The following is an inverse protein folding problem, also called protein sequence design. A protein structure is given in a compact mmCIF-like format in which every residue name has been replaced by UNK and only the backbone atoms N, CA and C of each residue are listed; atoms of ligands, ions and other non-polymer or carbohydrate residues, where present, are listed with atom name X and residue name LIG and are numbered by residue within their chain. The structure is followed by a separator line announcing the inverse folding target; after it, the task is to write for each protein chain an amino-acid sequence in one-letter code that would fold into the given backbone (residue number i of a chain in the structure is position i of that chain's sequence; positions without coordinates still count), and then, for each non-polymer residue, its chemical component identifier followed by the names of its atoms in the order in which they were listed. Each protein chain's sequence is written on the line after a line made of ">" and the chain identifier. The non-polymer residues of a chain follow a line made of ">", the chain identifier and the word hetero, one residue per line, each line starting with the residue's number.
data_IF_175920436451
#
_entry.id   IF_175920436451
#
_cell.length_a   1.000
_cell.length_b   1.000
_cell.length_c   1.000
_cell.angle_alpha   90.00
_cell.angle_beta   90.00
_cell.angle_gamma   90.00
#
_symmetry.space_group_name_H-M   'P 1'
#
loop_
_entity.id
_entity.type
_entity.pdbx_description
1 polymer ?
#
# COMPACT_ATOMS: atom_id res chain seq x y z
N UNK A 1 22.98 -6.18 -9.53
CA UNK A 1 21.91 -5.25 -9.86
C UNK A 1 21.16 -5.03 -8.67
N UNK A 2 21.48 -4.49 -7.81
CA UNK A 2 20.82 -4.85 -6.37
C UNK A 2 19.76 -3.97 -5.84
N UNK A 3 20.20 -2.41 -5.80
CA UNK A 3 19.89 -1.52 -5.20
C UNK A 3 18.02 -1.53 -5.14
N UNK A 4 17.83 -1.41 -6.74
CA UNK A 4 16.13 -1.43 -6.47
C UNK A 4 15.16 -2.23 -6.02
N UNK A 5 16.20 -3.35 -6.22
CA UNK A 5 15.30 -4.35 -5.45
C UNK A 5 15.11 -4.31 -3.62
N UNK A 6 16.25 -4.02 -3.25
CA UNK A 6 16.52 -3.81 -1.98
C UNK A 6 15.43 -2.94 -1.71
N UNK A 7 15.73 -1.70 -2.13
CA UNK A 7 14.63 -0.39 -1.67
C UNK A 7 12.88 -0.98 -1.90
N UNK A 8 12.89 -1.82 -3.16
CA UNK A 8 11.40 -1.97 -3.17
C UNK A 8 10.92 -2.99 -1.95
N UNK A 9 12.00 -3.85 -1.43
CA UNK A 9 11.73 -5.18 -0.01
C UNK A 9 11.75 -3.91 1.08
N UNK A 10 12.10 -3.09 0.94
CA UNK A 10 12.22 -1.96 1.96
C UNK A 10 11.14 -1.67 2.27
N UNK A 11 10.30 -0.85 1.08
CA UNK A 11 8.95 -0.42 1.71
C UNK A 11 7.75 -1.43 2.10
N UNK A 12 7.83 -2.47 1.51
CA UNK A 12 7.02 -3.77 2.06
C UNK A 12 7.53 -4.07 3.42
N UNK A 13 8.41 -3.82 4.00
CA UNK A 13 8.84 -4.22 5.44
C UNK A 13 8.76 -3.31 6.00
N UNK A 14 8.48 -1.80 6.07
CA UNK A 14 8.25 -0.67 6.36
C UNK A 14 6.60 -0.53 6.96
N UNK A 15 5.52 -0.84 5.51
CA UNK A 15 4.13 -0.92 5.93
C UNK A 15 3.80 -2.38 6.89
N UNK A 16 4.67 -3.15 6.96
CA UNK A 16 4.39 -5.01 7.51
C UNK A 16 4.88 -4.10 9.19
N UNK A 17 6.11 -3.41 9.41
CA UNK A 17 6.94 -3.04 10.35
C UNK A 17 5.87 -2.38 11.53
N UNK A 18 5.28 -0.80 10.56
CA UNK A 18 4.58 0.48 11.21
C UNK A 18 3.08 -0.11 11.80
N UNK A 19 2.96 -1.17 10.84
CA UNK A 19 1.49 -1.60 11.12
C UNK A 19 1.61 -3.39 12.30
N UNK A 20 2.60 -3.66 12.62
CA UNK A 20 3.21 -4.81 13.56
C UNK A 20 2.11 -6.03 12.45
N UNK A 21 2.29 -6.44 11.58
CA UNK A 21 1.58 -7.40 11.03
C UNK A 21 2.01 -8.84 10.82
N UNK A 22 2.92 -8.90 11.21
CA UNK A 22 3.88 -10.38 11.45
C UNK A 22 2.96 -11.20 12.69
N UNK A 23 2.62 -10.85 13.35
CA UNK A 23 1.70 -10.79 14.63
C UNK A 23 2.77 -11.69 14.93
N UNK A 24 2.54 -13.08 15.87
CA UNK A 24 2.98 -13.98 16.63
C UNK A 24 4.38 -15.17 15.91
N UNK A 25 4.10 -15.48 14.67
CA UNK A 25 4.48 -16.31 13.96
C UNK A 25 5.55 -15.59 12.93
N UNK A 26 6.17 -14.90 13.17
CA UNK A 26 7.16 -13.70 12.26
C UNK A 26 8.06 -15.01 11.11
N UNK A 27 8.35 -16.13 11.28
CA UNK A 27 9.26 -16.39 10.07
C UNK A 27 8.06 -16.89 9.28
N UNK A 28 7.19 -17.91 9.05
CA UNK A 28 6.28 -17.92 8.40
C UNK A 28 5.77 -16.93 7.49
N UNK A 29 5.20 -15.77 8.34
CA UNK A 29 4.69 -14.31 7.56
C UNK A 29 5.58 -14.38 6.88
N UNK A 30 7.12 -14.02 6.94
CA UNK A 30 7.86 -13.50 6.37
C UNK A 30 8.35 -14.08 5.07
N UNK A 31 8.27 -15.66 5.14
CA UNK A 31 8.52 -16.95 3.70
C UNK A 31 7.31 -16.83 3.17
N UNK A 32 5.99 -16.61 3.78
CA UNK A 32 4.76 -16.53 2.89
C UNK A 32 4.89 -14.77 1.80
N UNK A 33 5.00 -14.20 2.78
CA UNK A 33 5.45 -12.75 2.13
C UNK A 33 6.41 -12.50 1.07
N UNK A 34 7.66 -13.41 1.28
CA UNK A 34 8.66 -13.31 0.08
C UNK A 34 7.95 -14.21 -1.32
N UNK A 35 7.49 -14.91 -0.88
CA UNK A 35 6.94 -16.29 -1.75
C UNK A 35 5.60 -14.84 -2.32
N UNK A 36 4.92 -14.04 -1.89
CA UNK A 36 3.87 -13.24 -2.58
C UNK A 36 4.85 -12.00 -3.66
N UNK A 37 5.96 -11.88 -3.18
CA UNK A 37 6.76 -10.78 -3.77
C UNK A 37 7.64 -11.04 -4.74
N UNK A 38 7.65 -12.81 -4.85
CA UNK A 38 8.31 -13.29 -6.28
C UNK A 38 7.50 -13.70 -7.50
N UNK A 39 5.85 -14.08 -6.82
CA UNK A 39 4.53 -13.75 -7.90
C UNK A 39 4.27 -12.72 -8.58
N UNK A 40 4.33 -11.59 -7.59
CA UNK A 40 3.52 -10.55 -7.72
C UNK A 40 4.52 -9.65 -7.59
N UNK A 41 4.41 -8.26 -8.66
CA UNK A 41 4.95 -7.25 -8.54
C UNK A 41 4.81 -5.99 -7.31
N UNK A 42 6.37 -5.57 -6.75
CA UNK A 42 5.82 -5.24 -5.63
C UNK A 42 5.08 -3.87 -5.34
N UNK A 43 5.28 -3.02 -6.03
CA UNK A 43 3.81 -2.11 -5.84
C UNK A 43 2.42 -2.67 -6.00
N UNK A 44 1.80 -3.65 -6.49
CA UNK A 44 0.50 -4.03 -6.73
C UNK A 44 0.41 -4.66 -5.06
N UNK A 45 1.82 -5.65 -4.53
CA UNK A 45 1.95 -6.20 -3.09
C UNK A 45 1.43 -4.80 -2.32
N UNK A 46 2.43 -3.99 -2.10
CA UNK A 46 2.10 -2.96 -1.20
C UNK A 46 0.77 -2.22 -1.25
N UNK A 47 -0.03 -2.04 -2.77
CA UNK A 47 -0.89 -2.06 -2.58
C UNK A 47 -2.23 -3.09 -2.25
N UNK A 48 -1.49 -4.19 -2.28
CA UNK A 48 -2.60 -5.40 -1.65
C UNK A 48 -2.74 -5.13 -0.15
N UNK A 49 -1.42 -5.06 0.34
CA UNK A 49 -1.28 -4.54 2.24
C UNK A 49 -2.29 -3.66 2.65
N UNK A 50 -1.65 -2.52 1.74
CA UNK A 50 -2.56 -1.54 2.26
C UNK A 50 -4.12 -1.23 2.40
N UNK A 51 -4.80 -1.89 1.41
CA UNK A 51 -6.40 -2.34 1.01
C UNK A 51 -6.61 -3.20 1.92
N UNK A 52 -5.69 -4.43 1.75
CA UNK A 52 -6.40 -6.06 3.30
C UNK A 52 -6.36 -4.67 4.86
N UNK A 53 -5.17 -3.95 5.00
CA UNK A 53 -5.25 -3.19 5.92
C UNK A 53 -6.28 -2.71 6.40
N UNK A 54 -6.59 -1.69 5.52
CA UNK A 54 -7.98 -0.80 5.75
C UNK A 54 -9.44 -1.10 5.63
N UNK A 55 -9.69 -2.86 4.99
CA UNK A 55 -10.44 -3.47 5.16
C UNK A 55 -10.29 -3.81 6.45
N UNK A 56 -9.52 -4.06 7.32
CA UNK A 56 -9.31 -4.91 8.55
C UNK A 56 -9.72 -4.07 9.61
N UNK A 57 -9.51 -2.93 9.27
CA UNK A 57 -9.40 -2.19 10.46
C UNK A 57 -10.93 -1.99 11.35
N UNK A 58 -12.09 -2.59 10.56
CA UNK A 58 -13.20 -2.85 11.44
C UNK A 58 -13.52 -4.34 12.14
N UNK A 59 -12.35 -4.72 12.01
CA UNK A 59 -12.77 -5.83 12.53
C UNK A 59 -11.82 -6.14 13.73
N UNK A 60 -12.31 -6.44 15.36
CA UNK A 60 -11.72 -6.55 16.19
C UNK A 60 -11.49 -7.81 16.89
N UNK A 61 -10.25 -8.35 17.41
CA UNK A 61 -9.04 -8.09 17.11
C UNK A 61 -8.71 -8.38 15.30
N UNK A 62 -8.15 -6.98 15.19
CA UNK A 62 -7.72 -7.04 13.40
C UNK A 62 -6.50 -8.48 13.36
N UNK A 63 -6.91 -8.87 11.97
CA UNK A 63 -6.08 -10.40 11.50
C UNK A 63 -4.49 -9.83 11.61
N UNK A 64 -3.94 -10.82 11.85
CA UNK A 64 -2.37 -10.51 11.54
C UNK A 64 -1.16 -12.17 11.28
N UNK A 65 -0.41 -11.68 11.18
CA UNK A 65 0.36 -13.30 10.77
C UNK A 65 -0.30 -13.43 9.44
N UNK A 66 0.03 -14.83 9.29
CA UNK A 66 -0.18 -16.04 7.84
C UNK A 66 -1.87 -15.24 7.60
N UNK A 67 -2.73 -15.33 8.54
CA UNK A 67 -4.24 -15.09 7.99
C UNK A 67 -4.73 -13.70 7.61
N UNK A 68 -3.78 -12.76 7.77
CA UNK A 68 -3.35 -11.88 6.86
C UNK A 68 -2.85 -11.65 5.95
N UNK A 69 -2.13 -12.39 5.74
CA UNK A 69 -0.99 -12.64 4.25
C UNK A 69 -2.38 -13.65 3.56
N UNK A 70 -3.15 -14.56 3.88
CA UNK A 70 -3.92 -14.91 3.14
C UNK A 70 -4.92 -14.41 2.55
N UNK A 71 -5.80 -13.01 3.37
CA UNK A 71 -6.55 -12.35 2.71
C UNK A 71 -5.70 -11.21 1.15
N UNK A 72 -4.63 -10.52 1.60
CA UNK A 72 -3.69 -10.09 0.92
C UNK A 72 -4.00 -11.00 -0.66
N UNK A 73 -3.22 -11.81 -0.47
CA UNK A 73 -2.99 -13.20 -1.49
C UNK A 73 -4.47 -13.28 -2.18
N UNK A 74 -6.11 -13.20 -1.10
CA UNK A 74 -7.02 -13.02 -2.23
C UNK A 74 -7.04 -12.41 -2.92
N UNK A 75 -6.76 -11.12 -2.23
CA UNK A 75 -7.06 -9.51 -2.87
C UNK A 75 -6.28 -9.51 -4.68
N UNK A 76 -5.17 -10.10 -3.99
CA UNK A 76 -3.79 -9.97 -5.38
C UNK A 76 -4.61 -11.34 -6.47
N UNK A 77 -5.31 -12.31 -6.03
CA UNK A 77 -5.72 -13.27 -7.22
C UNK A 77 -6.87 -12.42 -7.46
N UNK A 78 -7.44 -11.92 -7.02
CA UNK A 78 -8.92 -11.35 -7.83
C UNK A 78 -8.55 -10.07 -9.24
N UNK A 79 -7.31 -9.39 -8.61
CA UNK A 79 -6.90 -8.76 -8.95
C UNK A 79 -5.91 -9.02 -10.55
N UNK A 80 -5.96 -10.08 -10.32
CA UNK A 80 -5.07 -10.72 -11.69
C UNK A 80 -6.73 -11.07 -12.90
N UNK A 81 -7.14 -11.68 -12.01
CA UNK A 81 -8.49 -11.59 -13.25
C UNK A 81 -9.68 -10.77 -13.46
N UNK A 82 -9.46 -9.89 -12.48
CA UNK A 82 -10.70 -8.57 -12.87
C UNK A 82 -9.36 -7.07 -13.34
N UNK A 83 -9.99 -6.14 -13.68
CA UNK A 83 -9.67 -4.81 -13.53
C UNK A 83 -9.05 -4.78 -12.25
N UNK A 84 -8.01 -3.70 -12.11
CA UNK A 84 -8.24 -3.34 -10.23
C UNK A 84 -8.87 -2.36 -9.90
N UNK A 85 -9.78 -2.80 -9.17
CA UNK A 85 -10.50 -1.67 -8.39
C UNK A 85 -9.96 -1.33 -6.79
N UNK A 86 -9.01 -0.81 -7.08
CA UNK A 86 -8.60 0.09 -5.48
C UNK A 86 -9.22 0.74 -5.08
N UNK A 87 -9.53 0.55 -3.62
CA UNK A 87 -10.45 1.82 -2.99
C UNK A 87 -9.27 2.87 -2.48
N UNK A 88 -8.26 2.81 -2.32
CA UNK A 88 -7.20 3.50 -1.69
C UNK A 88 -6.67 4.81 -2.94
N UNK A 89 -7.26 5.65 -2.67
CA UNK A 89 -6.52 6.69 -3.03
C UNK A 89 -4.87 7.27 -3.29
N UNK A 90 -4.39 7.85 -4.53
CA UNK A 90 -3.08 7.67 -4.02
C UNK A 90 -2.25 8.51 -2.33
N UNK A 91 -3.41 9.70 -2.58
CA UNK A 91 -3.31 10.31 -1.23
C UNK A 91 -3.53 9.79 0.08
N UNK A 92 -4.38 9.05 0.09
CA UNK A 92 -4.80 7.68 1.53
C UNK A 92 -3.53 6.95 1.47
N UNK A 93 -2.90 6.36 0.47
CA UNK A 93 -1.97 5.87 0.27
C UNK A 93 -0.77 5.95 0.97
N UNK A 94 -0.23 7.45 0.97
CA UNK A 94 0.44 8.11 1.46
C UNK A 94 0.77 8.43 3.14
N UNK A 95 -0.94 8.99 3.25
CA UNK A 95 -1.63 9.14 4.68
C UNK A 95 -1.06 7.85 5.72
N UNK A 96 -0.97 6.34 5.13
CA UNK A 96 -1.62 5.45 5.15
C UNK A 96 -0.24 5.04 6.04
N UNK A 97 0.61 5.08 4.96
CA UNK A 97 2.17 4.32 4.88
C UNK A 97 3.11 5.47 5.35
N UNK A 98 3.32 6.45 4.87
CA UNK A 98 4.21 7.84 5.17
C UNK A 98 5.31 7.47 3.56
N UNK A 99 4.68 6.86 2.82
CA UNK A 99 5.59 6.11 1.43
C UNK A 99 5.02 7.16 0.00
N UNK A 100 5.59 7.62 -0.76
CA UNK A 100 5.69 7.80 -2.01
C UNK A 100 4.17 6.99 -3.00
N UNK A 101 3.55 7.44 -3.15
CA UNK A 101 2.28 6.70 -4.14
C UNK A 101 3.04 6.34 -5.74
N UNK A 102 4.09 6.84 -6.15
CA UNK A 102 4.18 7.31 -7.55
C UNK A 102 4.37 6.02 -8.47
N UNK A 103 5.04 5.14 -7.36
CA UNK A 103 5.77 3.55 -7.99
C UNK A 103 4.56 2.77 -8.31
N UNK A 104 3.30 3.34 -7.57
CA UNK A 104 1.89 2.41 -7.60
C UNK A 104 1.02 2.88 -8.65
N UNK A 105 0.55 4.00 -8.36
CA UNK A 105 -0.13 4.58 -9.22
C UNK A 105 0.46 5.56 -10.21
N UNK A 106 1.76 5.78 -10.74
CA UNK A 106 2.16 6.30 -11.73
C UNK A 106 2.31 7.63 -10.78
N UNK A 107 3.15 8.42 -12.25
CA UNK A 107 2.88 10.03 -12.16
C UNK A 107 2.14 10.51 -13.12
N UNK A 108 0.68 10.69 -12.02
CA UNK A 108 -0.80 11.16 -12.77
C UNK A 108 -0.07 12.28 -12.33
N UNK A 109 -0.32 13.34 -13.04
CA UNK A 109 0.48 14.95 -12.63
C UNK A 109 -0.33 16.01 -11.95
N UNK A 110 -0.06 16.24 -11.14
CA UNK A 110 -0.97 17.16 -10.59
C UNK A 110 -1.72 16.97 -9.74
N UNK A 111 -1.74 17.56 -8.30
CA UNK A 111 -3.35 17.88 -7.37
C UNK A 111 -2.89 19.03 -8.26
N UNK A 112 -4.64 19.48 -8.51
CA UNK A 112 -5.28 20.61 -9.19
C UNK A 112 -4.80 21.74 -7.96
N UNK A 113 -4.14 22.96 -9.24
CA UNK A 113 -3.09 24.02 -7.74
C UNK A 113 -4.50 24.15 -7.09
N UNK A 114 -4.32 24.51 -5.65
CA UNK A 114 -5.49 25.12 -4.59
C UNK A 114 -5.55 26.09 -5.21
N UNK A 115 -7.41 26.78 -5.34
CA UNK A 115 -6.96 28.13 -5.83
C UNK A 115 -6.46 28.78 -5.33
N UNK A 116 -5.60 29.96 -6.00
CA UNK A 116 -4.93 31.30 -5.02
C UNK A 116 -6.30 31.99 -4.85
N UNK A 117 -6.28 31.94 -3.55
CA UNK A 117 -7.54 33.45 -3.42
C UNK A 117 -7.09 34.47 -4.33
N UNK A 118 -8.37 35.15 -4.66
CA UNK A 118 -8.26 36.15 -5.20
C UNK A 118 -7.67 37.17 -4.48
N UNK A 119 -6.07 37.46 -4.77
CA UNK A 119 -5.64 38.99 -4.27
C UNK A 119 -6.55 39.77 -4.55
N UNK A 120 -7.06 40.38 -3.38
CA UNK A 120 -8.10 41.28 -3.76
C UNK A 120 -7.11 42.77 -3.54
N UNK A 121 -7.33 43.05 -5.08
CA UNK A 121 -6.49 44.42 -5.74
C UNK A 121 -8.10 44.90 -6.21
N UNK A 122 -8.36 46.49 -5.49
CA UNK A 122 -9.66 46.92 -5.42
C UNK A 122 -9.78 47.42 -3.81
N UNK A 123 -9.49 49.15 -3.75
CA UNK A 123 -8.95 50.56 -5.01
C UNK A 123 -9.13 51.12 -4.06
N UNK A 124 -8.57 52.38 -4.80
CA UNK A 124 -9.01 54.30 -4.79
C UNK A 124 -8.60 54.66 -3.36
#
# INVERSE_FOLDING_TARGET
>A
MEIGEQLRQQRVKHIVSSYQLSGTDDLSFHETLAILLEQYPSPLVELALVETLVNCWWQVPMPRGCSFLTRVHEQLAVWQSQPIISTIAPEHFQQITGLDPTPIFGSSGLPPASPQAPSLGQGV
#
